data_IF_661019039519
#
_entry.id   IF_661019039519
#
_cell.length_a   1.000
_cell.length_b   1.000
_cell.length_c   1.000
_cell.angle_alpha   90.00
_cell.angle_beta   90.00
_cell.angle_gamma   90.00
#
_symmetry.space_group_name_H-M   'P 1'
#
loop_
_entity.id
_entity.type
_entity.pdbx_description
1 polymer ?
#
# COMPACT_ATOMS: atom_id res chain seq x y z
N UNK A 1 -12.21 -55.62 15.89
CA UNK A 1 -11.75 -54.73 14.33
C UNK A 1 -12.10 -54.54 13.71
N UNK A 2 -13.70 -55.48 13.06
CA UNK A 2 -14.55 -54.82 11.79
C UNK A 2 -14.96 -53.14 11.97
N UNK A 3 -15.26 -52.46 12.81
CA UNK A 3 -15.46 -51.37 12.65
C UNK A 3 -14.53 -50.06 12.26
N UNK A 4 -13.25 -50.26 12.68
CA UNK A 4 -12.14 -49.31 11.95
C UNK A 4 -12.07 -49.49 11.10
N UNK A 5 -11.66 -50.77 10.50
CA UNK A 5 -11.42 -51.30 8.95
C UNK A 5 -12.68 -50.65 7.92
N UNK A 6 -13.95 -50.69 8.53
CA UNK A 6 -15.24 -50.27 7.78
C UNK A 6 -14.79 -48.18 7.80
N UNK A 7 -14.82 -47.65 8.81
CA UNK A 7 -14.48 -46.23 8.33
C UNK A 7 -13.43 -46.05 8.16
N UNK A 8 -12.08 -47.11 7.87
CA UNK A 8 -11.20 -46.80 6.99
C UNK A 8 -11.33 -46.68 5.75
N UNK A 9 -12.28 -47.59 5.49
CA UNK A 9 -12.79 -47.96 3.41
C UNK A 9 -13.68 -46.55 3.28
N UNK A 10 -14.55 -46.22 4.34
CA UNK A 10 -15.22 -45.05 4.13
C UNK A 10 -14.80 -43.82 3.82
N UNK A 11 -13.40 -43.15 4.59
CA UNK A 11 -12.69 -42.63 4.25
C UNK A 11 -11.61 -42.51 3.07
N UNK A 12 -11.42 -43.23 2.96
CA UNK A 12 -10.25 -43.91 1.29
C UNK A 12 -11.16 -43.59 0.12
N UNK A 13 -12.69 -44.43 0.41
CA UNK A 13 -13.59 -43.64 -0.66
C UNK A 13 -14.02 -42.55 -1.08
N UNK A 14 -14.36 -41.94 0.40
CA UNK A 14 -14.76 -40.56 0.38
C UNK A 14 -13.43 -39.85 -0.21
N UNK A 15 -12.30 -39.52 0.03
CA UNK A 15 -10.67 -38.91 -0.81
C UNK A 15 -11.24 -39.51 -2.16
N UNK A 16 -10.79 -40.66 -2.70
CA UNK A 16 -11.15 -40.80 -4.20
C UNK A 16 -12.05 -40.29 -4.94
N UNK A 17 -13.21 -40.47 -4.46
CA UNK A 17 -14.31 -39.84 -5.26
C UNK A 17 -14.19 -38.14 -4.88
N UNK A 18 -13.39 -37.30 -4.13
CA UNK A 18 -13.13 -36.54 -3.70
C UNK A 18 -12.16 -35.80 -5.11
N UNK A 19 -11.16 -36.53 -4.89
CA UNK A 19 -9.84 -36.71 -6.13
C UNK A 19 -11.00 -36.54 -7.69
N UNK A 20 -11.68 -37.62 -8.06
CA UNK A 20 -12.13 -37.95 -9.18
C UNK A 20 -13.26 -37.03 -9.23
N UNK A 21 -14.08 -36.22 -8.47
CA UNK A 21 -14.50 -35.13 -8.84
C UNK A 21 -13.67 -33.53 -9.05
N UNK A 22 -12.57 -33.65 -8.17
CA UNK A 22 -11.99 -32.73 -8.72
C UNK A 22 -11.27 -32.37 -9.87
N UNK A 23 -10.43 -33.56 -10.36
CA UNK A 23 -10.37 -33.82 -11.96
C UNK A 23 -10.77 -33.80 -13.10
N UNK A 24 -12.50 -34.08 -12.30
CA UNK A 24 -13.68 -34.15 -13.62
C UNK A 24 -14.11 -32.70 -14.26
N UNK A 25 -14.20 -31.85 -12.82
CA UNK A 25 -13.95 -30.27 -12.48
C UNK A 25 -12.77 -29.58 -13.57
N UNK A 26 -11.87 -30.10 -13.07
CA UNK A 26 -10.82 -29.38 -14.14
C UNK A 26 -10.66 -29.97 -15.52
N UNK A 27 -10.26 -31.01 -15.50
CA UNK A 27 -10.76 -31.44 -17.43
C UNK A 27 -12.06 -30.68 -17.89
N UNK A 28 -13.11 -30.69 -17.35
CA UNK A 28 -13.85 -29.67 -17.80
C UNK A 28 -13.98 -28.55 -18.21
N UNK A 29 -13.21 -27.76 -17.22
CA UNK A 29 -12.95 -26.45 -17.30
C UNK A 29 -11.70 -26.17 -18.54
N UNK A 30 -11.67 -26.71 -18.40
CA UNK A 30 -10.33 -27.20 -19.59
C UNK A 30 -10.31 -27.09 -20.76
N UNK A 31 -11.62 -28.02 -21.26
CA UNK A 31 -12.78 -28.13 -22.56
C UNK A 31 -13.24 -26.88 -22.99
N UNK A 32 -13.69 -26.48 -21.74
CA UNK A 32 -14.31 -24.42 -22.25
C UNK A 32 -13.84 -23.78 -22.42
N UNK A 33 -12.18 -23.73 -21.92
CA UNK A 33 -11.17 -22.91 -22.52
C UNK A 33 -10.46 -23.11 -23.42
N UNK A 34 -10.93 -24.72 -24.06
CA UNK A 34 -10.68 -24.66 -25.60
C UNK A 34 -11.36 -24.27 -26.40
N UNK A 35 -12.88 -24.80 -26.18
CA UNK A 35 -13.98 -24.46 -26.88
C UNK A 35 -14.34 -22.55 -27.09
N UNK A 36 -13.67 -21.77 -26.05
CA UNK A 36 -13.62 -20.36 -26.28
C UNK A 36 -12.52 -20.00 -27.53
N UNK A 37 -11.45 -20.57 -27.79
CA UNK A 37 -10.41 -20.45 -28.20
C UNK A 37 -10.72 -20.48 -29.69
N UNK A 38 -11.30 -21.70 -29.59
CA UNK A 38 -11.52 -22.09 -31.02
C UNK A 38 -13.19 -21.44 -32.06
N UNK A 39 -13.94 -20.66 -31.36
CA UNK A 39 -15.02 -19.72 -32.26
C UNK A 39 -14.42 -18.43 -32.31
N UNK A 40 -13.71 -18.26 -32.98
CA UNK A 40 -13.16 -16.70 -34.01
C UNK A 40 -14.16 -17.03 -35.08
N UNK A 41 -15.25 -16.14 -35.48
CA UNK A 41 -15.67 -16.62 -36.53
C UNK A 41 -14.90 -16.01 -38.16
N UNK A 42 -15.17 -16.85 -38.78
CA UNK A 42 -14.76 -16.16 -40.33
C UNK A 42 -16.35 -14.86 -40.78
N UNK A 43 -15.64 -14.33 -40.55
CA UNK A 43 -16.38 -12.82 -41.30
C UNK A 43 -15.81 -12.49 -42.75
N UNK A 44 -16.12 -12.62 -43.44
CA UNK A 44 -15.87 -11.94 -44.84
C UNK A 44 -16.02 -10.56 -45.20
N UNK A 45 -14.36 -10.31 -45.55
CA UNK A 45 -14.21 -8.85 -45.60
C UNK A 45 -15.05 -7.86 -46.92
N UNK A 46 -15.54 -6.88 -46.47
CA UNK A 46 -15.58 -5.80 -47.12
C UNK A 46 -14.36 -4.82 -47.09
N UNK A 47 -14.01 -4.12 -48.18
CA UNK A 47 -12.74 -3.02 -48.20
C UNK A 47 -13.09 -1.95 -47.55
N UNK A 48 -12.52 -1.71 -46.34
CA UNK A 48 -12.69 -0.41 -45.78
C UNK A 48 -11.11 0.20 -45.43
N UNK A 49 -10.52 0.98 -46.00
CA UNK A 49 -9.37 1.84 -45.70
C UNK A 49 -9.02 1.51 -44.23
N UNK A 50 -7.58 1.24 -44.81
CA UNK A 50 -6.27 1.19 -43.58
C UNK A 50 -6.32 2.64 -42.95
N UNK A 51 -7.17 2.96 -41.93
CA UNK A 51 -6.42 3.95 -40.67
C UNK A 51 -5.44 2.62 -39.92
N UNK A 52 -4.27 2.35 -39.91
CA UNK A 52 -3.54 2.12 -38.96
C UNK A 52 -3.11 3.37 -37.59
N UNK A 53 -4.07 2.75 -36.65
CA UNK A 53 -3.80 4.05 -35.56
C UNK A 53 -2.77 2.98 -34.70
N UNK A 54 -1.51 3.21 -34.96
CA UNK A 54 -0.47 2.90 -33.92
C UNK A 54 -0.70 3.34 -32.65
N UNK A 55 -1.27 2.92 -31.79
CA UNK A 55 -1.27 2.80 -30.71
C UNK A 55 -0.21 2.33 -30.10
N UNK A 56 0.63 3.74 -29.82
CA UNK A 56 1.94 3.69 -28.83
C UNK A 56 1.58 2.50 -27.68
N UNK A 57 2.96 1.56 -27.48
CA UNK A 57 2.50 0.74 -26.39
C UNK A 57 3.08 1.57 -25.46
N UNK A 58 2.65 1.94 -24.01
CA UNK A 58 3.01 2.21 -22.91
C UNK A 58 4.10 1.53 -22.47
N UNK A 59 5.02 2.43 -22.13
CA UNK A 59 6.57 2.15 -21.27
C UNK A 59 6.49 0.93 -20.73
N UNK A 60 7.38 -0.06 -20.94
CA UNK A 60 7.04 -0.99 -19.61
C UNK A 60 7.34 -0.55 -18.16
N UNK A 61 8.17 0.64 -18.13
CA UNK A 61 8.67 1.16 -16.52
C UNK A 61 7.28 1.58 -16.27
N UNK A 62 6.15 1.83 -16.80
CA UNK A 62 5.14 2.16 -16.08
C UNK A 62 4.17 1.15 -15.19
N UNK A 63 4.62 -0.32 -15.81
CA UNK A 63 4.37 -1.43 -14.59
C UNK A 63 4.89 -1.01 -13.19
N UNK A 64 5.65 -0.34 -12.75
CA UNK A 64 6.75 -0.25 -11.42
C UNK A 64 6.73 0.97 -11.55
N UNK A 65 6.84 2.02 -12.19
CA UNK A 65 6.61 3.55 -11.74
C UNK A 65 5.16 4.24 -12.20
N UNK A 66 4.74 4.91 -11.22
CA UNK A 66 3.37 6.34 -11.05
C UNK A 66 4.29 7.12 -10.70
N UNK A 67 3.93 8.37 -11.71
CA UNK A 67 4.09 9.70 -11.83
C UNK A 67 3.33 10.58 -11.59
N UNK A 68 3.24 10.29 -9.73
CA UNK A 68 2.00 11.12 -9.58
C UNK A 68 1.27 12.48 -9.49
N UNK A 69 2.67 13.26 -9.50
CA UNK A 69 2.07 14.78 -9.95
C UNK A 69 1.66 14.58 -11.49
N UNK A 70 1.31 13.65 -11.98
CA UNK A 70 0.57 13.65 -13.70
C UNK A 70 -0.63 12.76 -13.68
N UNK A 71 -0.70 12.27 -11.87
CA UNK A 71 -2.53 11.01 -11.84
C UNK A 71 -3.63 12.40 -11.21
N UNK A 72 -4.57 11.90 -11.62
CA UNK A 72 -5.95 12.55 -11.52
C UNK A 72 -5.86 12.76 -10.02
N UNK A 73 -6.36 14.42 -9.53
CA UNK A 73 -6.34 14.81 -8.62
C UNK A 73 -7.94 15.44 -8.44
N UNK A 74 -8.64 14.55 -7.30
CA UNK A 74 -10.27 14.51 -6.88
C UNK A 74 -9.66 15.85 -5.73
N UNK A 75 -10.42 16.81 -6.17
CA UNK A 75 -10.49 17.89 -5.34
C UNK A 75 -12.31 17.91 -4.28
N UNK A 76 -12.11 18.65 -3.29
CA UNK A 76 -12.37 18.61 -2.32
C UNK A 76 -13.11 20.24 -1.88
N UNK A 77 -14.19 20.37 -1.60
CA UNK A 77 -13.56 21.82 -0.99
C UNK A 77 -12.81 21.98 0.21
N UNK A 78 -12.38 20.98 1.38
CA UNK A 78 -11.35 20.72 2.42
C UNK A 78 -9.81 20.50 1.76
N UNK A 79 -9.55 20.12 0.56
CA UNK A 79 -8.56 19.34 0.45
C UNK A 79 -8.54 18.70 -1.13
N UNK A 80 -7.75 17.81 -1.48
CA UNK A 80 -7.59 16.72 -2.41
C UNK A 80 -7.06 15.26 -2.04
N UNK A 81 -7.20 14.85 -2.92
CA UNK A 81 -6.56 13.21 -3.05
C UNK A 81 -5.67 12.96 -3.97
N UNK A 82 -4.68 12.59 -4.53
CA UNK A 82 -4.32 11.66 -5.63
C UNK A 82 -3.82 10.24 -5.37
N UNK A 83 -4.03 9.52 -6.54
CA UNK A 83 -3.90 8.12 -6.42
C UNK A 83 -3.02 7.37 -7.05
N UNK A 84 -2.65 6.66 -6.63
CA UNK A 84 -1.51 5.52 -7.56
C UNK A 84 -1.99 4.02 -7.21
N UNK A 85 -3.21 3.26 -7.86
CA UNK A 85 -3.81 2.82 -7.43
C UNK A 85 -4.36 1.85 -8.49
N UNK A 86 -5.57 1.33 -8.51
CA UNK A 86 -5.97 0.30 -9.43
C UNK A 86 -7.51 1.28 -9.00
N UNK A 87 -8.50 0.92 -10.34
CA UNK A 87 -9.73 1.27 -10.68
C UNK A 87 -10.09 0.56 -12.08
N UNK A 88 -11.97 -0.03 -11.83
CA UNK A 88 -12.30 -0.75 -13.04
C UNK A 88 -12.70 0.50 -13.78
N UNK A 89 -13.10 1.72 -13.66
CA UNK A 89 -13.41 2.82 -14.91
C UNK A 89 -12.01 3.45 -15.37
N UNK A 90 -12.41 3.02 -16.62
CA UNK A 90 -10.89 4.35 -17.49
C UNK A 90 -10.41 5.45 -17.20
N UNK A 91 -12.11 6.28 -17.17
CA UNK A 91 -12.11 7.51 -16.59
C UNK A 91 -11.65 8.04 -15.56
N UNK A 92 -10.81 7.18 -14.73
CA UNK A 92 -10.70 7.58 -13.07
C UNK A 92 -9.03 7.29 -13.45
N UNK A 93 -8.88 7.18 -14.41
CA UNK A 93 -7.02 7.44 -14.39
C UNK A 93 -7.17 8.90 -15.22
N UNK A 94 -6.29 9.68 -15.40
CA UNK A 94 -5.76 10.75 -16.25
C UNK A 94 -5.04 10.31 -17.50
N UNK A 95 -4.15 9.44 -17.51
CA UNK A 95 -3.13 9.19 -18.56
C UNK A 95 -3.28 7.38 -18.61
N UNK A 96 -2.57 6.82 -19.71
CA UNK A 96 -2.70 5.44 -20.04
C UNK A 96 -1.43 4.77 -18.76
N UNK A 97 -0.53 5.76 -18.65
CA UNK A 97 0.81 5.22 -18.11
C UNK A 97 0.22 4.86 -16.64
N UNK A 98 -0.59 6.05 -16.05
CA UNK A 98 -1.27 5.82 -14.21
C UNK A 98 -1.97 3.96 -14.91
N UNK A 99 -2.79 4.17 -15.68
CA UNK A 99 -3.67 3.04 -15.54
C UNK A 99 -2.91 1.62 -15.88
N UNK A 100 -1.72 1.97 -16.21
CA UNK A 100 -0.44 0.76 -16.66
C UNK A 100 -0.32 0.48 -15.22
N UNK A 101 0.05 1.52 -14.20
CA UNK A 101 0.98 1.21 -12.78
C UNK A 101 -0.14 0.70 -12.43
N UNK A 102 -1.46 1.32 -12.32
CA UNK A 102 -2.73 0.40 -11.30
C UNK A 102 -3.01 -0.77 -11.87
N UNK A 103 -2.77 -1.11 -12.80
CA UNK A 103 -3.27 -2.74 -13.46
C UNK A 103 -2.19 -3.35 -13.25
N UNK A 104 -1.09 -3.21 -13.21
CA UNK A 104 0.16 -3.98 -12.54
C UNK A 104 -0.29 -4.28 -11.40
N UNK A 105 0.00 -3.29 -10.18
CA UNK A 105 -0.13 -3.55 -9.38
C UNK A 105 -1.33 -4.46 -8.62
N UNK A 106 -2.49 -4.51 -9.73
CA UNK A 106 -3.73 -5.47 -9.47
C UNK A 106 -3.44 -6.94 -9.80
N UNK A 107 -2.89 -6.99 -10.76
CA UNK A 107 -2.24 -8.36 -11.90
C UNK A 107 -1.60 -9.43 -11.12
N UNK A 108 -0.54 -8.23 -10.11
CA UNK A 108 0.14 -8.75 -9.53
C UNK A 108 -0.11 -9.04 -7.63
N UNK A 109 -1.67 -8.91 -7.92
CA UNK A 109 -2.36 -9.14 -6.24
C UNK A 109 -1.10 -8.11 -5.03
N UNK A 110 -0.92 -6.79 -5.66
CA UNK A 110 0.03 -6.54 -4.55
C UNK A 110 -0.28 -6.04 -3.41
N UNK A 111 -1.66 -6.37 -3.26
CA UNK A 111 -2.04 -6.21 -1.45
C UNK A 111 -1.69 -4.94 -1.35
N UNK A 112 -1.70 -3.78 -2.09
CA UNK A 112 -0.94 -2.41 -2.16
C UNK A 112 -1.32 -1.02 -2.96
N UNK A 113 -2.05 -0.02 -2.76
CA UNK A 113 -2.50 0.94 -2.93
C UNK A 113 -1.70 2.07 -2.39
N UNK A 114 -1.56 3.27 -3.73
CA UNK A 114 -0.86 4.51 -2.62
C UNK A 114 -1.88 5.84 -3.08
N UNK A 115 -1.77 6.38 -1.88
CA UNK A 115 -2.73 7.94 -2.15
C UNK A 115 -2.06 9.26 -1.23
N UNK A 116 -1.86 10.53 -1.95
CA UNK A 116 -1.77 11.43 -0.78
C UNK A 116 -3.10 12.15 -0.50
N UNK A 117 -2.98 12.42 0.30
CA UNK A 117 -4.04 13.21 1.48
C UNK A 117 -3.83 14.43 1.88
N UNK A 118 -4.28 15.45 1.19
CA UNK A 118 -4.20 17.17 1.43
C UNK A 118 -5.34 17.23 2.05
N UNK A 119 -5.14 17.81 3.54
CA UNK A 119 -6.53 18.17 4.28
C UNK A 119 -5.93 20.00 4.72
N UNK A 120 -6.78 20.79 3.92
CA UNK A 120 -6.54 22.30 4.10
C UNK A 120 -6.46 22.20 5.99
N UNK A 121 -5.68 23.53 5.63
CA UNK A 121 -5.97 23.97 7.45
C UNK A 121 -7.37 24.31 7.67
N UNK A 122 -7.80 24.00 9.14
CA UNK A 122 -9.38 24.01 9.24
C UNK A 122 -10.29 22.44 8.62
N UNK A 123 -9.54 21.94 7.77
CA UNK A 123 -10.51 20.85 7.35
C UNK A 123 -10.30 19.51 7.94
N UNK A 124 -11.33 18.69 7.59
CA UNK A 124 -11.62 17.20 8.32
C UNK A 124 -12.02 16.29 7.00
N UNK A 125 -11.21 15.20 6.88
CA UNK A 125 -11.40 14.02 6.32
C UNK A 125 -12.53 13.72 7.04
N UNK A 126 -13.74 13.64 6.52
CA UNK A 126 -15.21 12.86 7.41
C UNK A 126 -14.89 11.46 7.96
N UNK A 127 -15.38 11.09 8.88
CA UNK A 127 -15.55 10.24 9.31
C UNK A 127 -16.23 9.05 8.55
N UNK A 128 -14.94 8.14 8.63
CA UNK A 128 -14.92 6.74 7.24
C UNK A 128 -14.95 5.45 7.76
N UNK A 129 -14.87 4.45 7.07
CA UNK A 129 -14.52 3.25 6.83
C UNK A 129 -13.86 2.82 5.52
N UNK A 130 -13.03 1.68 5.67
CA UNK A 130 -12.56 0.86 4.40
C UNK A 130 -12.99 -0.58 4.85
N UNK A 131 -13.71 -1.11 3.44
CA UNK A 131 -14.22 -2.60 3.59
C UNK A 131 -13.17 -3.60 3.72
N UNK A 132 -12.19 -3.17 2.37
CA UNK A 132 -11.05 -4.22 1.87
C UNK A 132 -9.76 -3.61 2.34
N UNK A 133 -9.90 -3.11 2.99
CA UNK A 133 -8.09 -2.77 3.62
C UNK A 133 -8.09 -1.86 4.81
N UNK A 134 -6.63 -2.21 5.46
CA UNK A 134 -6.18 -1.32 6.00
C UNK A 134 -5.62 -0.25 5.85
N UNK A 135 -5.52 0.62 6.48
CA UNK A 135 -4.86 2.09 6.12
C UNK A 135 -3.69 1.96 7.20
N UNK A 136 -2.34 2.87 6.38
CA UNK A 136 -1.51 2.59 6.99
C UNK A 136 -0.98 4.13 6.24
N UNK A 137 -0.26 5.05 7.69
CA UNK A 137 -0.16 6.83 6.90
C UNK A 137 1.02 7.50 7.27
N UNK A 138 2.07 8.14 6.83
CA UNK A 138 2.60 8.97 6.94
C UNK A 138 2.46 10.54 6.93
N UNK A 139 2.18 10.96 7.94
CA UNK A 139 2.43 12.53 8.03
C UNK A 139 3.19 13.17 7.52
N UNK A 140 3.67 13.44 6.65
CA UNK A 140 5.11 14.20 5.64
C UNK A 140 4.64 16.10 6.15
N UNK A 141 3.71 16.49 6.71
CA UNK A 141 3.74 17.67 6.84
C UNK A 141 2.22 18.63 7.57
N UNK A 142 2.33 19.58 8.72
CA UNK A 142 1.22 20.02 9.38
C UNK A 142 1.21 19.18 10.66
N UNK A 143 -0.11 19.27 11.40
CA UNK A 143 -0.40 18.66 12.28
C UNK A 143 -1.89 18.33 12.15
N UNK A 144 -2.62 16.79 12.80
CA UNK A 144 -3.59 16.75 12.71
C UNK A 144 -4.08 16.00 14.10
N UNK A 145 -5.52 16.00 14.31
CA UNK A 145 -6.08 15.35 15.46
C UNK A 145 -6.91 14.29 14.68
N UNK A 146 -7.16 12.92 15.31
CA UNK A 146 -7.53 12.10 14.67
C UNK A 146 -8.52 11.24 15.87
N UNK A 147 -9.27 10.47 15.79
CA UNK A 147 -10.63 9.69 16.46
C UNK A 147 -10.67 8.38 15.29
N UNK A 148 -10.21 7.61 16.58
CA UNK A 148 -11.05 6.34 15.99
C UNK A 148 -11.70 5.50 16.71
N UNK A 149 -12.59 4.72 16.71
CA UNK A 149 -13.70 4.05 17.30
C UNK A 149 -13.40 2.52 16.90
N UNK A 150 -13.23 2.06 18.42
CA UNK A 150 -12.82 0.22 18.34
C UNK A 150 -13.70 -0.32 18.19
N UNK A 151 -13.83 -1.65 17.69
CA UNK A 151 -14.71 -2.71 17.76
C UNK A 151 -16.30 -2.39 18.42
N UNK A 152 -17.14 -2.11 18.51
CA UNK A 152 -18.35 -2.34 19.16
C UNK A 152 -19.05 -0.67 19.66
N UNK A 153 -17.92 0.56 19.22
CA UNK A 153 -18.35 1.74 19.76
C UNK A 153 -18.17 1.89 20.78
N UNK A 154 -17.50 1.10 21.66
CA UNK A 154 -17.78 1.50 23.03
C UNK A 154 -16.35 2.24 23.46
N UNK A 155 -15.22 2.74 23.03
CA UNK A 155 -14.21 3.26 22.79
C UNK A 155 -13.85 4.00 21.76
N UNK A 156 -13.74 5.23 22.65
CA UNK A 156 -13.38 6.21 21.20
C UNK A 156 -11.52 6.48 21.67
N UNK A 157 -10.75 6.57 20.70
CA UNK A 157 -9.41 6.98 21.05
C UNK A 157 -9.10 8.31 20.04
N UNK A 158 -9.10 9.43 20.71
CA UNK A 158 -8.37 10.51 19.95
C UNK A 158 -6.82 10.87 20.65
N UNK A 159 -5.91 11.61 19.40
CA UNK A 159 -4.90 12.13 19.70
C UNK A 159 -4.54 12.82 19.08
N UNK A 160 -3.07 13.52 19.15
CA UNK A 160 -2.55 13.91 18.26
C UNK A 160 -1.64 13.90 17.33
N UNK A 161 -1.14 14.03 15.64
CA UNK A 161 0.00 13.45 15.11
C UNK A 161 0.94 14.60 14.69
N UNK A 162 1.57 14.56 14.14
CA UNK A 162 2.72 15.74 13.47
C UNK A 162 3.74 14.89 12.57
N UNK A 163 4.07 16.13 11.88
CA UNK A 163 5.41 15.43 10.51
C UNK A 163 6.29 14.51 11.23
N UNK A 164 6.50 13.61 9.90
CA UNK A 164 7.27 12.43 11.05
C UNK A 164 7.01 11.19 11.70
N UNK A 165 5.32 11.05 11.66
CA UNK A 165 4.70 10.28 12.46
C UNK A 165 3.97 9.32 11.98
N UNK A 166 3.54 8.03 12.00
CA UNK A 166 2.69 7.31 11.42
C UNK A 166 1.91 6.50 12.13
N UNK A 167 0.30 6.37 11.45
CA UNK A 167 -1.12 6.05 12.33
C UNK A 167 -1.14 4.71 11.36
N UNK A 168 -1.73 3.72 11.72
CA UNK A 168 -2.34 2.90 11.71
C UNK A 168 -4.18 2.50 11.56
N UNK A 169 -4.96 2.52 10.84
CA UNK A 169 -6.35 2.21 10.69
C UNK A 169 -6.72 1.13 10.30
N UNK A 170 -7.13 -0.11 11.07
CA UNK A 170 -7.76 -1.55 10.84
C UNK A 170 -8.89 -1.45 9.81
N UNK A 171 -8.98 -2.04 9.06
CA UNK A 171 -9.82 -2.63 8.00
C UNK A 171 -11.52 -2.50 8.86
N UNK A 172 -12.42 -1.75 8.88
CA UNK A 172 -13.36 -1.90 9.00
C UNK A 172 -13.71 -1.08 10.09
N UNK A 173 -12.83 0.05 10.44
CA UNK A 173 -12.53 0.41 12.18
C UNK A 173 -13.00 2.16 12.15
N UNK A 174 -14.17 2.84 11.93
CA UNK A 174 -14.44 3.95 11.86
C UNK A 174 -13.28 5.23 12.50
N UNK A 175 -13.32 6.39 11.42
CA UNK A 175 -11.61 6.75 11.78
C UNK A 175 -12.23 8.32 11.41
N UNK A 176 -11.56 9.47 11.86
CA UNK A 176 -11.42 10.91 11.57
C UNK A 176 -10.38 11.70 11.47
N UNK A 177 -9.92 12.35 10.29
CA UNK A 177 -8.69 12.96 10.29
C UNK A 177 -9.11 14.70 10.47
N UNK A 178 -8.89 15.42 11.46
CA UNK A 178 -8.98 16.63 11.37
C UNK A 178 -7.67 17.75 11.48
N UNK A 179 -7.46 18.58 10.45
CA UNK A 179 -6.27 19.26 10.65
C UNK A 179 -6.25 20.42 11.60
N UNK A 180 -5.25 20.47 12.30
CA UNK A 180 -5.57 21.31 13.75
C UNK A 180 -4.53 22.12 13.73
N UNK A 181 -3.53 22.46 12.72
CA UNK A 181 -2.64 23.18 12.22
C UNK A 181 -2.70 24.20 11.57
N UNK A 182 -1.98 25.25 11.38
CA UNK A 182 -1.93 26.51 10.55
C UNK A 182 -1.96 26.30 9.51
N UNK A 183 -0.96 25.38 9.05
CA UNK A 183 -0.42 24.94 7.11
C UNK A 183 -1.89 24.13 7.01
N UNK A 184 -1.78 23.26 5.76
CA UNK A 184 -2.14 22.32 4.98
C UNK A 184 -1.14 20.76 5.50
N UNK A 185 -2.57 19.77 6.24
CA UNK A 185 -1.56 18.77 6.12
C UNK A 185 -1.36 17.45 5.27
N UNK A 186 -0.40 17.24 4.81
CA UNK A 186 -0.03 15.81 3.32
C UNK A 186 0.39 14.83 4.43
N UNK A 187 -0.57 13.87 3.94
CA UNK A 187 -0.80 12.31 4.38
C UNK A 187 -0.26 11.51 3.41
N UNK A 188 1.10 10.55 3.08
CA UNK A 188 1.35 9.40 2.44
C UNK A 188 0.69 8.11 2.90
N UNK A 189 -0.55 7.43 2.20
CA UNK A 189 -1.17 6.78 2.54
C UNK A 189 -1.18 5.29 2.08
N UNK A 190 -0.46 4.41 2.45
CA UNK A 190 -0.82 2.74 2.02
C UNK A 190 -2.02 2.27 2.56
N UNK A 191 -2.93 1.66 1.51
CA UNK A 191 -4.05 0.90 1.52
C UNK A 191 -3.51 -0.57 1.18
N UNK A 192 -4.07 -1.83 2.04
CA UNK A 192 -4.06 -2.81 2.14
C UNK A 192 -4.65 -4.15 1.15
N UNK A 193 -5.08 -3.27 0.15
CA UNK A 193 -5.51 -3.96 -1.35
C UNK A 193 -4.95 -3.24 -2.85
N UNK A 194 -5.20 -4.41 -3.57
CA UNK A 194 -4.49 -4.04 -4.82
C UNK A 194 -5.84 -4.40 -5.72
N UNK A 195 -7.41 -4.07 -5.16
CA UNK A 195 -8.43 -3.83 -5.86
C UNK A 195 -9.10 -2.59 -5.76
N UNK A 196 -9.98 -1.60 -5.96
CA UNK A 196 -10.48 -0.51 -5.99
C UNK A 196 -11.24 -0.47 -4.81
N UNK A 197 -10.02 0.59 -4.04
CA UNK A 197 -10.49 0.81 -2.30
C UNK A 197 -11.82 1.05 -2.33
N UNK A 198 -12.67 0.55 -1.21
CA UNK A 198 -13.91 0.27 -1.27
C UNK A 198 -14.14 1.35 0.18
N UNK A 199 -14.76 2.35 0.53
CA UNK A 199 -14.85 3.75 1.02
C UNK A 199 -16.50 3.77 1.60
N UNK A 200 -16.42 4.32 2.87
CA UNK A 200 -17.98 4.61 3.12
C UNK A 200 -18.14 5.57 4.68
N UNK A 201 -18.56 7.04 3.87
CA UNK A 201 -18.39 8.28 4.58
C UNK A 201 -19.12 8.22 5.53
N UNK A 202 -19.75 8.61 6.87
CA UNK A 202 -20.92 8.64 7.79
C UNK A 202 -22.01 9.43 6.99
N UNK A 203 -21.68 10.64 6.33
CA UNK A 203 -22.96 11.26 5.68
C UNK A 203 -23.79 10.39 4.54
N UNK A 204 -22.63 9.92 3.61
CA UNK A 204 -23.23 8.99 2.99
C UNK A 204 -24.36 7.81 3.39
N UNK A 205 -23.90 7.51 4.76
CA UNK A 205 -24.76 6.31 5.11
C UNK A 205 -26.03 6.78 5.87
N UNK A 206 -25.89 8.24 6.32
CA UNK A 206 -26.58 9.05 6.53
C UNK A 206 -28.01 9.14 5.65
N UNK A 207 -27.37 9.77 4.76
CA UNK A 207 -28.45 9.92 3.79
C UNK A 207 -29.16 8.85 2.58
N UNK A 208 -28.05 7.67 2.68
CA UNK A 208 -28.40 6.62 2.40
C UNK A 208 -29.77 5.88 2.60
N UNK A 209 -29.80 6.07 4.37
CA UNK A 209 -30.55 4.98 5.25
C UNK A 209 -32.21 5.96 4.97
N UNK A 210 -32.84 4.91 5.14
CA UNK A 210 -34.44 5.56 5.26
C UNK A 210 -34.91 6.11 6.30
N UNK A 211 -35.33 7.24 5.96
CA UNK A 211 -35.30 8.32 7.17
C UNK A 211 -36.26 7.73 8.22
N UNK A 212 -37.29 6.78 7.92
CA UNK A 212 -38.28 6.44 8.91
C UNK A 212 -37.38 4.87 10.08
N UNK A 213 -36.28 4.29 8.60
CA UNK A 213 -35.36 3.76 9.85
C UNK A 213 -34.11 4.61 10.82
N UNK A 214 -33.80 5.62 10.18
CA UNK A 214 -32.61 6.53 10.63
C UNK A 214 -33.87 7.00 12.60
N UNK A 215 -34.48 7.43 12.00
CA UNK A 215 -35.08 8.12 13.26
C UNK A 215 -35.49 6.71 14.21
N UNK A 216 -35.54 5.71 13.75
CA UNK A 216 -36.11 4.51 15.13
C UNK A 216 -34.46 3.72 15.36
N UNK A 217 -33.61 4.19 14.87
CA UNK A 217 -32.20 4.14 15.27
C UNK A 217 -31.81 5.40 16.03
N UNK A 218 -32.19 5.95 15.31
CA UNK A 218 -30.82 7.50 16.68
C UNK A 218 -32.22 8.06 17.51
N UNK A 219 -33.20 8.03 17.43
CA UNK A 219 -34.35 8.44 18.51
C UNK A 219 -34.25 9.98 18.56
N UNK A 220 -34.07 10.72 17.62
CA UNK A 220 -33.88 12.00 17.88
C UNK A 220 -35.39 12.36 18.54
N UNK A 221 -35.38 13.88 19.05
CA UNK A 221 -36.26 14.41 19.64
C UNK A 221 -37.21 15.06 18.44
N UNK A 222 -38.38 15.08 17.68
CA UNK A 222 -39.29 15.12 17.27
C UNK A 222 -39.33 14.12 15.65
N UNK A 223 -38.51 13.21 16.06
CA UNK A 223 -38.69 11.78 15.11
C UNK A 223 -37.99 11.83 13.86
N UNK A 224 -38.47 11.24 12.40
CA UNK A 224 -38.79 11.16 11.81
C UNK A 224 -38.72 12.93 11.24
N UNK A 225 -39.26 14.18 11.57
CA UNK A 225 -39.41 14.90 11.32
C UNK A 225 -38.14 15.96 11.50
N UNK A 226 -37.31 15.25 12.58
CA UNK A 226 -36.06 16.40 12.55
C UNK A 226 -35.05 15.63 11.31
N UNK A 227 -34.87 14.21 11.30
CA UNK A 227 -34.51 13.34 10.21
C UNK A 227 -34.50 13.80 9.05
N UNK A 228 -35.64 14.43 8.36
CA UNK A 228 -35.94 15.56 7.59
C UNK A 228 -35.23 16.98 7.29
N UNK A 229 -35.14 17.02 8.20
CA UNK A 229 -34.16 18.50 8.40
C UNK A 229 -33.15 18.33 7.67
N UNK A 230 -32.59 17.58 7.56
CA UNK A 230 -31.14 17.34 7.26
C UNK A 230 -30.91 17.37 6.08
N UNK A 231 -30.04 17.69 5.34
CA UNK A 231 -29.50 18.81 3.71
C UNK A 231 -28.71 18.08 3.24
N UNK A 232 -28.61 16.82 2.41
CA UNK A 232 -27.55 16.11 1.71
C UNK A 232 -26.46 17.77 1.09
N UNK A 233 -25.06 17.68 1.34
CA UNK A 233 -24.48 18.65 0.34
C UNK A 233 -24.36 18.37 -1.34
N UNK A 234 -24.25 19.36 -2.31
CA UNK A 234 -23.93 19.42 -3.52
C UNK A 234 -22.74 18.75 -3.78
N UNK A 235 -21.69 19.51 -3.22
CA UNK A 235 -20.09 19.11 -3.24
C UNK A 235 -20.13 17.86 -1.87
N UNK A 236 -19.74 16.72 -2.60
CA UNK A 236 -18.70 15.25 -2.05
C UNK A 236 -17.94 15.91 -0.55
N UNK A 237 -18.48 15.53 0.23
CA UNK A 237 -17.68 15.73 1.77
C UNK A 237 -16.63 14.97 1.99
N UNK A 238 -16.27 13.72 1.23
CA UNK A 238 -15.16 13.18 2.33
C UNK A 238 -13.61 13.67 2.50
N UNK A 239 -13.77 15.01 1.83
CA UNK A 239 -12.45 16.28 2.82
C UNK A 239 -13.50 17.57 2.71
N UNK A 240 -13.89 18.27 3.69
CA UNK A 240 -14.84 19.31 4.21
C UNK A 240 -13.72 20.14 4.68
N UNK A 241 -14.32 21.49 4.16
CA UNK A 241 -14.15 22.75 4.91
C UNK A 241 -15.59 23.68 4.25
N UNK A 242 -16.77 23.69 5.51
CA UNK A 242 -17.50 24.50 5.44
C UNK A 242 -17.10 26.21 5.12
N UNK A 243 -17.94 26.52 4.44
CA UNK A 243 -17.66 28.40 4.68
C UNK A 243 -18.09 29.02 5.69
N UNK A 244 -19.17 28.13 6.56
CA UNK A 244 -19.47 28.74 8.22
C UNK A 244 -19.30 27.91 9.27
N UNK A 245 -18.19 27.42 8.76
CA UNK A 245 -17.14 26.85 10.05
C UNK A 245 -17.32 27.08 11.38
N UNK A 246 -16.93 28.72 11.55
CA UNK A 246 -17.34 29.38 12.77
C UNK A 246 -18.13 29.47 13.51
N UNK A 247 -19.25 29.13 12.78
CA UNK A 247 -20.59 28.98 13.46
C UNK A 247 -21.62 28.16 13.38
N UNK A 248 -21.03 26.56 12.45
CA UNK A 248 -21.43 25.19 12.96
C UNK A 248 -20.35 24.64 14.11
N UNK A 249 -19.12 25.14 14.63
CA UNK A 249 -18.30 24.45 15.56
C UNK A 249 -18.26 25.14 16.56
N UNK A 250 -18.39 24.83 17.64
CA UNK A 250 -18.20 26.27 19.13
C UNK A 250 -18.02 24.86 20.25
N UNK A 251 -16.69 25.16 20.68
CA UNK A 251 -16.17 24.62 21.65
C UNK A 251 -15.60 23.10 21.46
N UNK A 252 -15.24 23.54 20.21
CA UNK A 252 -14.18 22.04 20.27
C UNK A 252 -13.06 21.39 20.98
N UNK A 253 -13.39 20.49 21.53
CA UNK A 253 -12.13 20.19 22.31
C UNK A 253 -11.65 18.73 21.67
N UNK A 254 -10.07 18.97 21.36
CA UNK A 254 -9.27 18.26 20.72
C UNK A 254 -8.09 17.46 21.98
N UNK A 255 -8.53 16.30 23.15
CA UNK A 255 -7.99 15.79 23.69
C UNK A 255 -7.43 14.73 23.51
N UNK A 256 -6.09 14.25 24.09
CA UNK A 256 -5.68 12.85 23.62
C UNK A 256 -6.39 12.08 24.75
N UNK A 257 -6.68 10.59 24.42
CA UNK A 257 -6.42 9.45 25.17
C UNK A 257 -5.51 8.77 25.71
N UNK A 258 -5.63 7.87 26.86
CA UNK A 258 -4.49 7.40 27.57
C UNK A 258 -3.56 7.00 26.62
N UNK A 259 -2.15 6.92 26.61
CA UNK A 259 -1.17 6.63 25.81
C UNK A 259 -1.29 5.06 25.05
N UNK A 260 -1.70 4.08 25.95
CA UNK A 260 -1.71 2.85 25.85
C UNK A 260 -3.03 2.42 24.76
N UNK A 261 -4.31 3.56 24.94
CA UNK A 261 -5.02 3.72 23.04
C UNK A 261 -4.71 3.87 22.14
N UNK A 262 -3.88 5.25 22.30
CA UNK A 262 -3.35 6.22 21.16
C UNK A 262 -2.37 4.85 20.49
N UNK A 263 -1.08 4.32 20.94
CA UNK A 263 -0.02 3.83 20.77
C UNK A 263 -0.54 2.22 19.61
N UNK A 264 -1.68 1.85 19.78
CA UNK A 264 -2.02 1.03 18.90
C UNK A 264 -2.56 1.69 17.72
N UNK A 265 -2.83 2.96 17.27
CA UNK A 265 -2.98 3.40 16.10
C UNK A 265 -1.58 4.62 15.71
N UNK A 266 -0.83 4.23 16.66
CA UNK A 266 0.05 5.68 16.23
C UNK A 266 1.50 5.05 16.60
N UNK A 267 2.54 5.43 15.72
CA UNK A 267 4.06 5.40 16.01
C UNK A 267 4.61 6.51 15.36
N UNK A 268 5.86 7.27 16.08
CA UNK A 268 6.66 8.13 16.61
C UNK A 268 8.21 7.71 15.64
N UNK A 269 7.73 7.47 14.77
CA UNK A 269 8.41 6.81 13.17
C UNK A 269 9.96 7.98 13.60
N UNK A 270 9.74 9.68 13.52
CA UNK A 270 10.60 10.52 13.37
C UNK A 270 11.51 10.80 14.64
N UNK A 271 11.13 9.98 15.85
CA UNK A 271 12.30 9.93 16.77
C UNK A 271 12.35 8.42 17.75
N UNK A 272 12.09 7.47 16.21
CA UNK A 272 12.87 6.26 16.20
C UNK A 272 13.96 5.69 16.19
N UNK A 273 14.53 4.37 16.57
CA UNK A 273 15.89 4.58 16.30
C UNK A 273 15.72 4.31 15.25
N UNK A 274 17.32 4.82 14.26
CA UNK A 274 18.00 4.89 13.45
C UNK A 274 18.56 3.66 13.07
N UNK A 275 18.61 2.93 12.47
CA UNK A 275 20.06 1.88 11.91
C UNK A 275 20.35 2.78 10.63
N UNK A 276 21.52 3.02 10.96
CA UNK A 276 22.63 3.80 10.17
C UNK A 276 23.38 2.81 9.52
N UNK A 277 23.65 2.60 8.39
CA UNK A 277 24.21 1.96 6.97
C UNK A 277 25.14 3.39 6.92
N UNK A 278 26.51 2.71 5.72
CA UNK A 278 27.09 2.99 5.44
C UNK A 278 26.62 3.58 3.98
N UNK A 279 26.00 3.31 3.38
CA UNK A 279 25.47 4.47 2.43
C UNK A 279 23.99 5.45 2.68
N UNK A 280 23.42 5.21 4.19
CA UNK A 280 22.39 5.48 4.24
C UNK A 280 22.07 5.22 5.55
N UNK A 281 20.88 5.53 6.05
CA UNK A 281 19.70 5.15 7.20
C UNK A 281 18.50 4.59 6.65
N UNK A 282 17.95 3.84 7.78
CA UNK A 282 16.53 3.46 7.79
C UNK A 282 15.97 3.69 9.50
N UNK A 283 14.79 3.52 9.29
CA UNK A 283 13.77 3.80 10.09
C UNK A 283 12.36 2.66 10.00
N UNK A 284 11.83 2.05 10.97
CA UNK A 284 11.14 1.43 10.71
C UNK A 284 9.55 1.48 11.91
N UNK A 285 8.79 1.98 11.08
CA UNK A 285 7.33 1.43 11.62
C UNK A 285 6.89 -0.15 11.50
N UNK A 286 7.30 -1.46 12.21
CA UNK A 286 6.99 -2.49 12.06
C UNK A 286 6.96 -3.94 13.22
N UNK A 287 6.42 -4.48 13.19
CA UNK A 287 6.14 -5.51 13.59
C UNK A 287 7.04 -6.34 14.22
N UNK A 288 8.00 -6.69 15.37
CA UNK A 288 8.92 -7.93 15.63
C UNK A 288 8.57 -8.41 16.49
N UNK A 289 9.03 -9.63 16.04
CA UNK A 289 8.37 -10.93 16.85
C UNK A 289 8.61 -11.19 18.26
N UNK A 290 10.19 -10.80 18.87
CA UNK A 290 10.54 -10.57 19.75
C UNK A 290 10.93 -9.87 20.44
N UNK A 291 10.11 -8.50 20.55
CA UNK A 291 9.80 -7.67 21.43
C UNK A 291 10.93 -6.25 21.88
N UNK A 292 12.04 -7.42 21.45
CA UNK A 292 13.73 -7.08 22.42
C UNK A 292 14.06 -5.50 21.54
N UNK A 293 14.46 -4.65 22.48
CA UNK A 293 14.51 -3.33 22.42
C UNK A 293 13.59 -2.57 22.14
N UNK A 294 12.59 -2.88 22.11
CA UNK A 294 11.37 -1.97 21.89
C UNK A 294 10.81 -1.05 23.35
N UNK A 295 10.75 0.21 23.16
CA UNK A 295 10.05 1.30 24.01
C UNK A 295 8.60 0.62 24.42
N UNK A 296 7.61 1.18 24.93
CA UNK A 296 6.09 0.57 25.13
C UNK A 296 5.27 1.16 24.05
N UNK A 297 5.72 2.27 23.34
CA UNK A 297 5.15 2.84 22.17
C UNK A 297 4.77 1.56 20.64
N UNK A 298 6.62 1.37 20.82
CA UNK A 298 6.83 0.62 19.91
C UNK A 298 6.29 -1.04 19.86
N UNK A 299 6.28 -1.65 21.32
CA UNK A 299 5.60 -2.73 21.15
C UNK A 299 4.18 -2.84 21.31
N UNK A 300 3.58 -1.74 21.73
CA UNK A 300 1.82 -2.00 21.39
C UNK A 300 1.65 -1.82 20.09
N UNK A 301 2.24 -1.00 19.60
CA UNK A 301 2.17 -0.69 17.82
C UNK A 301 2.38 -1.89 17.06
N UNK A 302 3.62 -2.63 17.61
CA UNK A 302 4.05 -4.40 17.41
C UNK A 302 3.25 -5.02 17.45
N UNK A 303 2.24 -5.14 18.38
CA UNK A 303 1.35 -5.89 18.78
C UNK A 303 0.07 -5.66 18.00
N UNK A 304 -0.16 -4.47 17.79
CA UNK A 304 -1.11 -3.90 17.24
C UNK A 304 -1.55 -4.55 15.53
N UNK A 305 -0.27 -4.06 15.17
CA UNK A 305 0.21 -4.46 13.82
C UNK A 305 -0.28 -6.22 13.43
N UNK A 306 0.45 -6.87 14.24
CA UNK A 306 0.16 -8.05 14.28
C UNK A 306 -1.11 -8.95 14.50
N UNK A 307 -2.50 -8.28 15.48
CA UNK A 307 -3.25 -8.58 15.68
C UNK A 307 -4.12 -8.39 14.16
N UNK A 308 -3.96 -7.87 13.36
CA UNK A 308 -4.37 -7.89 12.02
C UNK A 308 -4.01 -8.00 11.37
N UNK A 309 -4.76 -9.30 9.76
CA UNK A 309 -4.58 -9.75 8.87
C UNK A 309 -3.61 -8.41 7.71
N UNK A 310 -3.19 -8.88 6.70
CA UNK A 310 -2.40 -8.45 5.92
C UNK A 310 -1.78 -6.57 6.67
N UNK A 311 -1.58 -5.99 7.37
CA UNK A 311 -0.60 -5.20 7.89
C UNK A 311 0.61 -4.92 6.98
N UNK A 312 1.06 -3.61 7.14
CA UNK A 312 2.25 -3.76 6.41
C UNK A 312 3.49 -3.37 7.39
N UNK A 313 4.41 -3.49 7.01
CA UNK A 313 5.40 -3.15 7.61
C UNK A 313 5.98 -1.59 6.98
N UNK A 314 6.41 -0.35 7.43
CA UNK A 314 6.41 0.92 6.80
C UNK A 314 8.05 1.35 7.33
N UNK A 315 8.44 1.99 7.00
CA UNK A 315 9.71 2.45 7.13
C UNK A 315 10.17 3.74 6.40
N UNK A 316 11.26 4.47 6.66
CA UNK A 316 12.01 5.37 5.79
C UNK A 316 13.17 4.70 5.48
N UNK A 317 13.68 4.95 3.79
CA UNK A 317 15.42 4.81 3.73
C UNK A 317 15.93 6.50 3.22
N UNK A 318 16.72 6.69 3.80
CA UNK A 318 17.33 7.52 3.61
C UNK A 318 18.71 6.93 2.31
N UNK A 319 18.86 7.06 1.36
CA UNK A 319 20.16 6.65 0.89
C UNK A 319 21.10 8.39 0.68
N UNK A 320 22.15 8.58 0.95
CA UNK A 320 23.07 9.27 0.95
C UNK A 320 23.33 9.98 -0.54
N UNK A 321 23.78 10.99 -0.56
CA UNK A 321 24.32 11.35 -2.23
C UNK A 321 25.07 10.42 -3.02
N UNK A 322 24.74 9.98 -3.81
CA UNK A 322 25.80 9.26 -4.96
C UNK A 322 25.78 7.63 -4.27
N UNK A 323 25.13 7.47 -3.06
CA UNK A 323 24.86 6.16 -2.91
C UNK A 323 24.10 5.15 -3.09
N UNK A 324 23.91 4.26 -3.18
CA UNK A 324 22.93 2.91 -3.77
C UNK A 324 22.28 2.06 -2.74
N UNK A 325 21.34 1.59 -2.63
CA UNK A 325 20.93 0.54 -2.39
C UNK A 325 21.38 -0.66 -3.15
N UNK A 326 21.86 -1.42 -2.74
CA UNK A 326 22.31 -2.63 -3.41
C UNK A 326 21.50 -3.28 -4.31
N UNK A 327 21.72 -4.23 -5.69
CA UNK A 327 20.47 -4.87 -6.01
C UNK A 327 20.13 -5.91 -5.45
N UNK A 328 18.74 -6.06 -5.10
CA UNK A 328 18.47 -6.90 -3.78
C UNK A 328 17.06 -7.59 -4.42
N UNK A 329 16.66 -8.35 -3.89
CA UNK A 329 14.53 -8.56 -3.37
C UNK A 329 14.24 -8.92 -2.14
N UNK A 330 12.95 -9.42 -2.38
CA UNK A 330 12.51 -9.69 -0.74
C UNK A 330 11.84 -10.95 -1.20
N UNK A 331 11.94 -11.72 -0.06
CA UNK A 331 11.36 -13.27 -0.53
C UNK A 331 9.67 -13.23 -0.15
N UNK A 332 9.23 -12.21 1.21
CA UNK A 332 7.98 -12.38 1.71
C UNK A 332 7.35 -11.43 1.56
N UNK A 333 7.61 -10.40 0.77
CA UNK A 333 6.87 -8.75 0.45
C UNK A 333 6.92 -8.43 -0.45
N UNK A 334 5.87 -7.85 -1.27
CA UNK A 334 6.11 -7.07 -2.46
C UNK A 334 6.56 -5.17 -1.60
N UNK A 335 7.28 -4.57 -2.31
CA UNK A 335 7.48 -3.81 -1.88
C UNK A 335 7.16 -2.48 -2.87
N UNK A 336 6.53 -1.01 -2.20
CA UNK A 336 6.29 0.35 -2.28
C UNK A 336 6.81 1.32 -1.92
N UNK A 337 7.18 2.31 -2.76
CA UNK A 337 8.06 3.63 -2.52
C UNK A 337 7.59 5.07 -2.74
N UNK A 338 7.47 5.70 -1.79
CA UNK A 338 7.16 7.36 -2.93
C UNK A 338 8.38 7.94 -2.64
N UNK A 339 8.76 8.50 -3.07
CA UNK A 339 9.77 9.60 -2.86
C UNK A 339 9.38 10.84 -2.33
N UNK A 340 9.96 11.21 -0.85
CA UNK A 340 9.55 11.94 -0.22
C UNK A 340 10.67 13.41 -0.82
N UNK A 341 12.18 13.43 -0.57
CA UNK A 341 13.30 14.31 -1.29
C UNK A 341 14.19 13.78 -2.07
N UNK A 342 14.84 14.28 -2.89
CA UNK A 342 15.75 13.63 -3.62
C UNK A 342 15.50 13.59 -5.13
N UNK A 343 16.21 12.46 -5.50
CA UNK A 343 16.04 12.11 -6.61
C UNK A 343 17.30 10.89 -6.97
N UNK A 344 16.84 9.78 -8.15
CA UNK A 344 17.18 8.71 -7.39
C UNK A 344 17.19 7.98 -9.51
N UNK A 345 17.74 6.71 -9.45
CA UNK A 345 17.49 5.86 -10.49
C UNK A 345 17.38 4.67 -10.04
N UNK A 346 15.89 4.06 -10.42
CA UNK A 346 15.93 2.57 -10.30
C UNK A 346 16.19 1.73 -11.22
N UNK A 347 16.33 0.64 -10.95
CA UNK A 347 16.25 -0.66 -12.00
C UNK A 347 15.67 -1.61 -11.30
N UNK A 348 14.70 -2.47 -12.55
CA UNK A 348 14.12 -3.41 -12.04
C UNK A 348 14.68 -4.55 -13.02
N UNK A 349 14.37 -6.27 -12.77
CA UNK A 349 15.20 -7.14 -12.94
C UNK A 349 14.32 -8.11 -12.87
N UNK A 350 12.84 -8.44 -13.91
CA UNK A 350 12.04 -9.34 -13.50
C UNK A 350 12.51 -10.39 -14.24
N UNK A 351 13.15 -10.27 -15.47
CA UNK A 351 13.75 -11.63 -16.42
C UNK A 351 14.46 -11.44 -17.47
N UNK A 352 15.35 -12.21 -17.88
CA UNK A 352 15.95 -11.56 -19.14
C UNK A 352 15.56 -10.50 -20.16
N UNK A 353 14.40 -10.38 -20.10
CA UNK A 353 13.15 -10.13 -21.48
C UNK A 353 12.76 -8.64 -20.45
N UNK A 354 12.43 -9.16 -19.58
CA UNK A 354 11.64 -7.68 -18.68
C UNK A 354 12.64 -7.28 -18.14
N UNK A 355 13.68 -6.04 -18.45
CA UNK A 355 14.77 -5.36 -17.62
C UNK A 355 14.40 -3.71 -18.05
N UNK A 356 14.44 -3.33 -16.75
CA UNK A 356 13.84 -1.61 -16.88
C UNK A 356 14.96 -0.83 -16.15
N UNK A 357 15.27 0.81 -16.45
CA UNK A 357 15.59 1.38 -15.55
C UNK A 357 15.05 2.35 -15.47
N UNK A 358 15.11 3.75 -14.70
CA UNK A 358 14.32 4.33 -15.13
C UNK A 358 14.57 5.52 -13.70
N UNK A 359 14.75 7.16 -14.17
CA UNK A 359 14.73 7.54 -13.02
C UNK A 359 13.47 8.16 -11.86
N UNK A 360 13.99 8.42 -11.06
CA UNK A 360 12.47 8.59 -9.79
C UNK A 360 12.82 10.24 -9.48
N UNK A 361 11.79 11.16 -9.04
CA UNK A 361 12.15 12.37 -8.31
C UNK A 361 10.87 12.39 -7.35
N UNK A 362 10.67 13.32 -6.53
CA UNK A 362 9.94 13.93 -5.53
C UNK A 362 8.49 13.98 -6.18
N UNK A 363 7.80 13.32 -5.52
CA UNK A 363 6.26 12.56 -5.45
C UNK A 363 6.19 11.29 -6.68
N UNK A 364 7.17 10.97 -7.52
CA UNK A 364 7.07 9.30 -7.91
C UNK A 364 6.73 8.49 -7.07
N UNK A 365 6.07 7.13 -7.43
CA UNK A 365 5.51 6.04 -6.49
C UNK A 365 6.11 4.94 -7.50
N UNK A 366 7.25 4.02 -6.84
CA UNK A 366 7.60 2.58 -7.21
C UNK A 366 6.83 1.46 -6.85
N UNK A 367 6.99 0.54 -7.27
CA UNK A 367 6.99 -1.01 -7.04
C UNK A 367 7.42 -1.97 -7.27
N UNK A 368 7.90 -3.02 -6.23
CA UNK A 368 8.93 -4.15 -6.66
C UNK A 368 7.58 -5.35 -6.16
N UNK A 369 7.34 -6.23 -7.35
CA UNK A 369 6.83 -7.15 -7.20
C UNK A 369 7.84 -8.22 -6.20
N UNK A 370 7.19 -8.69 -5.41
CA UNK A 370 7.63 -9.92 -4.42
C UNK A 370 8.80 -10.81 -5.22
N UNK A 371 10.09 -10.86 -5.00
CA UNK A 371 10.87 -11.99 -5.57
C UNK A 371 11.37 -10.95 -6.53
N UNK A 372 10.79 -9.75 -6.93
CA UNK A 372 11.87 -8.99 -8.33
C UNK A 372 13.05 -8.55 -7.74
N UNK A 373 13.96 -8.34 -8.58
CA UNK A 373 15.49 -8.24 -8.40
C UNK A 373 15.63 -6.56 -8.53
N UNK A 374 15.82 -5.60 -7.71
CA UNK A 374 16.00 -4.53 -8.19
C UNK A 374 16.90 -3.49 -7.42
N UNK A 375 17.29 -2.23 -8.06
CA UNK A 375 18.51 -1.48 -6.94
C UNK A 375 17.60 0.15 -7.23
N UNK A 376 18.37 0.48 -6.16
CA UNK A 376 17.62 2.10 -6.00
C UNK A 376 19.06 3.19 -5.67
N UNK A 377 19.39 4.01 -6.93
CA UNK A 377 21.05 4.58 -6.75
C UNK A 377 20.37 6.20 -6.51
N UNK A 378 21.15 6.92 -4.98
CA UNK A 378 20.91 8.58 -5.79
C UNK A 378 21.74 8.74 -6.87
N UNK A 379 20.86 9.63 -7.06
CA UNK A 379 21.67 10.50 -8.04
C UNK A 379 21.74 12.09 -8.27
N UNK A 380 21.33 12.57 -7.21
CA UNK A 380 21.58 13.97 -7.12
C UNK A 380 22.30 14.29 -5.99
N UNK A 381 23.07 15.54 -5.56
CA UNK A 381 24.20 16.19 -4.52
C UNK A 381 23.00 15.85 -3.60
N UNK A 382 21.86 15.67 -3.19
CA UNK A 382 21.32 16.06 -2.33
C UNK A 382 20.89 14.23 -1.85
N UNK A 383 20.43 13.70 -0.56
CA UNK A 383 20.19 12.91 -0.29
C UNK A 383 18.47 12.76 -0.86
N UNK A 384 18.60 10.84 -1.29
CA UNK A 384 17.32 10.66 -1.75
C UNK A 384 16.76 10.05 -0.39
N UNK A 385 15.38 10.75 0.26
CA UNK A 385 14.66 10.22 1.04
C UNK A 385 12.95 9.56 0.14
N UNK A 386 12.71 7.94 0.85
CA UNK A 386 11.84 7.47 0.57
C UNK A 386 10.73 7.41 2.00
N UNK A 387 9.90 7.02 1.61
CA UNK A 387 9.13 6.57 2.70
C UNK A 387 8.50 4.77 1.93
N UNK A 388 8.59 3.90 2.64
CA UNK A 388 8.28 2.59 1.95
C UNK A 388 7.28 1.81 2.84
N UNK A 389 6.79 0.79 1.60
CA UNK A 389 5.34 0.16 2.78
C UNK A 389 5.93 -1.43 2.07
N UNK A 390 5.94 -2.29 2.81
CA UNK A 390 6.27 -3.47 2.55
C UNK A 390 4.98 -4.74 3.05
N UNK A 391 4.44 -5.67 1.91
CA UNK A 391 3.53 -6.51 2.26
C UNK A 391 3.41 -7.83 2.99
N UNK A 392 4.07 -7.59 4.12
CA UNK A 392 4.48 -8.52 5.09
C UNK A 392 3.99 -7.82 6.77
N UNK A 393 3.39 -9.01 7.34
CA UNK A 393 2.87 -8.77 8.96
C UNK A 393 4.34 -9.31 9.97
N UNK A 394 4.97 -9.98 8.87
CA UNK A 394 6.15 -10.21 9.79
C UNK A 394 7.72 -9.69 9.38
N UNK A 395 9.09 -10.10 10.41
CA UNK A 395 9.91 -9.50 9.69
C UNK A 395 10.46 -9.62 8.26
N UNK A 396 10.17 -8.80 7.83
CA UNK A 396 10.84 -8.84 6.38
C UNK A 396 12.19 -9.41 5.66
N UNK A 397 12.21 -10.19 4.70
CA UNK A 397 13.19 -11.30 4.76
C UNK A 397 13.63 -10.36 2.80
N UNK A 398 15.21 -10.22 3.24
CA UNK A 398 16.02 -9.63 2.10
C UNK A 398 17.07 -11.08 1.62
N UNK A 399 17.56 -10.87 0.43
CA UNK A 399 18.91 -11.39 -0.04
C UNK A 399 19.38 -9.86 -0.99
N UNK A 400 20.81 -9.49 -0.65
CA UNK A 400 21.09 -9.04 -1.15
C UNK A 400 22.09 -9.39 -2.75
N UNK A 401 22.69 -8.87 -3.29
CA UNK A 401 23.36 -9.57 -4.57
C UNK A 401 24.69 -9.89 -3.99
N UNK A 402 25.60 -9.26 -3.46
CA UNK A 402 26.88 -9.59 -2.67
C UNK A 402 26.69 -10.98 -1.85
N UNK A 403 25.87 -11.29 -1.05
CA UNK A 403 25.57 -12.53 -0.47
C UNK A 403 24.81 -13.58 -1.06
N UNK A 404 24.25 -13.63 -2.01
CA UNK A 404 24.04 -14.70 -2.92
C UNK A 404 25.12 -15.21 -3.97
N UNK A 405 25.86 -14.08 -4.14
CA UNK A 405 27.29 -14.14 -4.81
C UNK A 405 28.29 -14.53 -4.39
N UNK A 406 28.58 -14.49 -3.27
CA UNK A 406 29.70 -15.04 -2.45
C UNK A 406 29.16 -16.76 -1.79
N UNK A 407 27.75 -16.74 -1.61
CA UNK A 407 27.40 -17.78 -1.14
C UNK A 407 27.60 -19.23 -2.45
N UNK A 408 27.21 -18.54 -3.44
CA UNK A 408 27.60 -19.38 -4.62
C UNK A 408 29.18 -19.84 -4.78
N UNK A 409 29.53 -21.23 -5.00
CA UNK A 409 30.56 -21.73 -5.14
C UNK A 409 31.19 -21.02 -6.47
N UNK A 410 32.66 -20.89 -6.47
CA UNK A 410 33.05 -20.01 -7.07
C UNK A 410 33.66 -21.20 -8.63
N UNK A 411 33.51 -22.26 -8.14
CA UNK A 411 33.54 -22.94 -9.86
C UNK A 411 32.02 -23.35 -10.10
N UNK A 412 30.74 -22.98 -9.69
CA UNK A 412 29.49 -22.52 -10.73
C UNK A 412 29.99 -21.37 -10.98
N UNK A 413 30.46 -20.90 -10.32
CA UNK A 413 30.11 -19.35 -11.02
C UNK A 413 31.22 -19.12 -12.12
N UNK A 414 32.22 -19.64 -12.07
CA UNK A 414 33.10 -19.83 -13.08
C UNK A 414 32.28 -21.14 -14.46
N UNK A 415 31.98 -21.70 -14.21
CA UNK A 415 30.66 -22.45 -15.35
C UNK A 415 29.78 -21.30 -15.83
N UNK A 416 29.45 -20.77 -15.32
CA UNK A 416 28.41 -19.68 -15.20
C UNK A 416 28.27 -18.41 -16.41
N UNK A 417 30.09 -17.63 -16.10
CA UNK A 417 30.42 -16.21 -16.25
C UNK A 417 31.73 -17.00 -17.43
N UNK A 418 32.08 -17.96 -17.40
CA UNK A 418 33.22 -18.40 -18.20
C UNK A 418 34.33 -18.27 -17.97
N UNK A 419 34.22 -17.41 -16.53
CA UNK A 419 35.58 -16.91 -16.05
C UNK A 419 36.49 -17.84 -15.15
N UNK A 420 37.88 -17.59 -15.34
CA UNK A 420 38.34 -18.47 -14.49
C UNK A 420 38.19 -18.39 -12.74
N UNK A 421 38.03 -19.65 -11.99
CA UNK A 421 37.88 -19.56 -10.74
C UNK A 421 38.60 -18.54 -10.09
N UNK A 422 39.47 -18.61 -10.21
CA UNK A 422 40.88 -18.31 -9.22
C UNK A 422 40.43 -16.30 -8.99
N UNK A 423 39.79 -15.83 -10.20
CA UNK A 423 38.99 -14.38 -10.51
C UNK A 423 37.96 -14.02 -9.84
N UNK A 424 37.06 -14.97 -9.03
CA UNK A 424 36.16 -14.77 -7.91
C UNK A 424 36.46 -13.96 -6.58
N UNK A 425 37.68 -14.68 -6.16
CA UNK A 425 38.45 -13.72 -5.24
C UNK A 425 38.92 -12.69 -5.47
N UNK A 426 38.67 -12.11 -6.55
CA UNK A 426 38.88 -10.43 -6.66
C UNK A 426 37.97 -9.66 -6.09
N UNK A 427 36.20 -10.48 -5.90
CA UNK A 427 34.95 -9.52 -5.58
C UNK A 427 35.36 -9.86 -4.25
N UNK A 428 35.23 -8.33 -3.37
CA UNK A 428 35.50 -8.39 -2.01
C UNK A 428 34.27 -8.52 -0.69
N UNK A 429 34.76 -9.35 -0.04
CA UNK A 429 33.56 -9.46 0.79
C UNK A 429 33.76 -8.11 2.15
N UNK A 430 32.55 -7.70 2.62
CA UNK A 430 32.86 -6.54 3.35
C UNK A 430 32.27 -7.08 4.90
N UNK A 431 32.69 -6.85 5.90
CA UNK A 431 32.50 -7.09 7.12
C UNK A 431 31.66 -6.24 7.95
N UNK A 432 31.34 -5.47 6.94
CA UNK A 432 29.82 -4.14 7.64
C UNK A 432 28.74 -4.55 6.75
N UNK A 433 28.02 -5.14 6.94
CA UNK A 433 26.54 -5.01 6.40
C UNK A 433 26.23 -3.67 5.36
N UNK A 434 26.07 -3.48 3.76
CA UNK A 434 25.76 -2.42 3.18
C UNK A 434 27.00 -1.96 2.72
N UNK A 435 28.38 -2.02 3.09
CA UNK A 435 29.27 -1.45 2.77
C UNK A 435 29.35 -1.10 1.81
N UNK A 436 29.23 -1.67 0.53
CA UNK A 436 29.17 -1.60 -0.78
C UNK A 436 28.15 -0.39 -1.44
N UNK A 437 27.10 -0.31 -0.57
CA UNK A 437 26.56 0.79 -1.08
C UNK A 437 27.32 2.41 -0.96
N UNK A 438 28.70 2.54 -0.60
CA UNK A 438 29.01 3.83 -1.29
C UNK A 438 29.49 3.72 -2.33
N UNK A 439 29.82 4.77 -3.00
CA UNK A 439 30.60 4.83 -4.44
C UNK A 439 32.17 4.34 -4.44
#
# INVERSE_FOLDING_TARGET
>A
MNIFLVCLLACIISTIIGVLILSLVYIKNIGFMTELNMQKHEITSPKISTRTSDKKRVDVKFQFLNQLGKSKVFQFPGGDIQWARFRFDRNDYQNEEEMEFGTSINNQRSKMSFGTLRIKSKGLRAPHWHFNANEHGFLLKGSAWIGVVDAGGSTVTTYNVTAGQVIFFPKNTLHWIRNVGEDDCLFLLFFTTHEELQTLDVDDVFFSTPEDIAARSLKPQGGVKFIRTFKKQTEDQAINLPPNLVELVQNASYVQSPDKLVWRYFYNLKDSTEFKLPGGVIQWARYRKDGAGLNDNEKIFSESLQRHEDALTLGTLRIYSNGLRQPHFHFNANEMGYVISGCGKVGIIVSPKITTDFDIGIGDVVFFPVGTQHYVKSTCDEDLLMILAFSTGNQLQTLDMDDYFHATADHILAQLFFKKQEEFKKIPKFSEDQAINQP
#
